data_IF_451147863900
#
_entry.id   IF_451147863900
#
_cell.length_a   1.000
_cell.length_b   1.000
_cell.length_c   1.000
_cell.angle_alpha   90.00
_cell.angle_beta   90.00
_cell.angle_gamma   90.00
#
_symmetry.space_group_name_H-M   'P 1'
#
loop_
_entity.id
_entity.type
_entity.pdbx_description
1 polymer ?
#
# COMPACT_ATOMS: atom_id res chain seq x y z
N UNK A 1 13.58 15.95 -33.19
CA UNK A 1 14.61 17.06 -32.28
C UNK A 1 14.15 16.59 -30.44
N UNK A 2 15.84 16.52 -30.15
CA UNK A 2 15.39 15.26 -29.06
C UNK A 2 15.10 16.80 -28.19
N UNK A 3 14.01 16.26 -26.96
CA UNK A 3 13.61 17.00 -25.91
C UNK A 3 14.39 16.71 -24.94
N UNK A 4 15.06 18.00 -24.27
CA UNK A 4 15.81 17.64 -22.67
C UNK A 4 15.21 18.24 -22.37
N UNK A 5 15.04 17.66 -20.82
CA UNK A 5 14.65 18.76 -19.78
C UNK A 5 15.73 20.02 -18.99
N UNK A 6 15.48 20.78 -18.29
CA UNK A 6 16.22 21.65 -17.65
C UNK A 6 17.82 21.22 -17.01
N UNK A 7 18.24 19.91 -17.20
CA UNK A 7 19.47 19.19 -16.91
C UNK A 7 19.75 18.63 -17.99
N UNK A 8 19.42 18.54 -19.22
CA UNK A 8 19.99 17.84 -20.02
C UNK A 8 19.46 16.60 -20.37
N UNK A 9 18.26 15.94 -19.90
CA UNK A 9 18.44 14.60 -19.97
C UNK A 9 17.46 14.24 -20.72
N UNK A 10 17.67 13.04 -21.33
CA UNK A 10 16.71 12.76 -22.48
C UNK A 10 15.02 12.85 -22.28
N UNK A 11 13.92 13.43 -22.61
CA UNK A 11 12.67 13.76 -21.67
C UNK A 11 11.66 12.61 -22.88
N UNK A 12 11.34 11.34 -21.99
CA UNK A 12 10.21 10.51 -22.55
C UNK A 12 9.01 10.87 -22.11
N UNK A 13 8.35 11.44 -23.08
CA UNK A 13 6.70 11.45 -23.13
C UNK A 13 5.88 10.46 -23.34
N UNK A 14 4.89 10.38 -21.89
CA UNK A 14 4.09 8.63 -22.25
C UNK A 14 3.14 9.74 -22.34
N UNK A 15 2.15 9.13 -23.43
CA UNK A 15 0.77 9.21 -23.86
C UNK A 15 -0.15 7.61 -23.00
N UNK A 16 -1.11 8.31 -22.07
CA UNK A 16 -1.65 7.27 -21.35
C UNK A 16 -3.09 7.13 -22.07
N UNK A 17 -2.91 6.37 -22.16
CA UNK A 17 -4.56 5.48 -22.76
C UNK A 17 -6.05 4.62 -22.10
N UNK A 18 -6.93 4.43 -22.12
CA UNK A 18 -7.74 3.67 -21.89
C UNK A 18 -7.98 3.58 -20.00
N UNK A 19 -7.44 4.51 -19.68
CA UNK A 19 -7.68 4.56 -18.23
C UNK A 19 -9.22 4.68 -17.79
N UNK A 20 -8.73 3.47 -16.47
CA UNK A 20 -9.77 2.62 -15.80
C UNK A 20 -10.12 2.99 -14.37
N UNK A 21 -10.92 3.74 -14.11
CA UNK A 21 -11.05 2.95 -12.11
C UNK A 21 -11.70 1.86 -11.80
N UNK A 22 -10.79 1.14 -10.84
CA UNK A 22 -11.50 0.03 -10.73
C UNK A 22 -11.49 -0.40 -8.74
N UNK A 23 -12.27 -0.87 -8.70
CA UNK A 23 -12.77 -1.45 -7.32
C UNK A 23 -11.79 -2.75 -6.92
N UNK A 24 -10.87 -2.68 -6.90
CA UNK A 24 -10.16 -3.97 -6.55
C UNK A 24 -9.11 -4.18 -4.66
N UNK A 25 -9.40 -5.21 -4.23
CA UNK A 25 -8.66 -5.70 -3.62
C UNK A 25 -7.48 -5.63 -3.94
N UNK A 26 -6.43 -5.18 -2.24
CA UNK A 26 -4.88 -5.57 -2.57
C UNK A 26 -4.71 -6.89 -3.38
N UNK A 27 -5.17 -7.91 -3.06
CA UNK A 27 -5.01 -9.44 -3.08
C UNK A 27 -5.51 -9.58 -4.84
N UNK A 28 -6.35 -8.82 -5.30
CA UNK A 28 -6.92 -9.00 -6.64
C UNK A 28 -5.49 -7.81 -7.64
N UNK A 29 -5.15 -6.76 -7.01
CA UNK A 29 -4.39 -5.61 -7.98
C UNK A 29 -2.76 -6.21 -7.80
N UNK A 30 -2.54 -7.08 -6.90
CA UNK A 30 -1.16 -6.89 -6.60
C UNK A 30 -0.72 -8.07 -7.68
N UNK A 31 -1.22 -9.01 -8.21
CA UNK A 31 -0.45 -9.90 -9.38
C UNK A 31 -1.05 -9.83 -10.59
N UNK A 32 -1.51 -8.43 -10.71
CA UNK A 32 -1.80 -7.69 -12.34
C UNK A 32 -0.63 -7.36 -12.89
N UNK A 33 -0.48 -7.98 -14.38
CA UNK A 33 1.23 -7.66 -15.09
C UNK A 33 0.75 -6.59 -15.62
N UNK A 34 1.04 -5.48 -14.64
CA UNK A 34 1.69 -3.94 -14.60
C UNK A 34 2.52 -3.37 -13.74
N UNK A 35 2.72 -2.29 -14.77
CA UNK A 35 4.03 -1.58 -14.09
C UNK A 35 3.40 -0.89 -13.26
N UNK A 36 4.23 -0.61 -11.86
CA UNK A 36 3.64 0.22 -10.56
C UNK A 36 5.02 1.33 -10.55
N UNK A 37 4.66 1.69 -9.40
CA UNK A 37 5.96 3.12 -9.56
C UNK A 37 7.26 2.43 -8.58
N UNK A 38 6.62 1.26 -7.67
CA UNK A 38 7.74 0.56 -7.24
C UNK A 38 9.00 0.27 -7.81
N UNK A 39 8.13 -0.92 -8.72
CA UNK A 39 8.74 -1.96 -10.01
C UNK A 39 9.67 -0.75 -10.63
N UNK A 40 9.18 0.60 -11.23
CA UNK A 40 10.08 1.18 -11.96
C UNK A 40 11.11 1.46 -11.28
N UNK A 41 10.98 2.24 -10.11
CA UNK A 41 12.26 2.36 -9.00
C UNK A 41 13.18 1.40 -8.88
N UNK A 42 12.83 0.34 -8.79
CA UNK A 42 13.60 -1.03 -8.34
C UNK A 42 14.34 -1.42 -9.48
N UNK A 43 13.92 -1.46 -11.22
CA UNK A 43 14.43 -1.79 -12.46
C UNK A 43 15.37 0.18 -12.53
N UNK A 44 14.93 1.19 -12.03
CA UNK A 44 16.17 2.55 -12.18
C UNK A 44 16.89 2.42 -11.13
N UNK A 45 16.90 2.36 -10.29
CA UNK A 45 18.20 2.36 -8.66
C UNK A 45 18.50 1.21 -8.57
N UNK A 46 18.39 -0.24 -9.16
CA UNK A 46 19.17 -0.89 -9.00
C UNK A 46 19.38 -1.30 -10.11
N UNK A 47 18.44 -2.59 -10.67
CA UNK A 47 18.51 -3.50 -11.86
C UNK A 47 17.01 -4.43 -11.77
N UNK A 48 16.56 -4.72 -13.25
CA UNK A 48 15.46 -5.20 -13.85
C UNK A 48 15.43 -6.64 -13.23
N UNK A 49 16.60 -7.39 -13.03
CA UNK A 49 16.46 -8.63 -12.24
C UNK A 49 16.29 -8.18 -10.66
N UNK A 50 16.29 -7.40 -10.22
CA UNK A 50 16.26 -6.83 -9.04
C UNK A 50 14.23 -6.44 -8.36
N UNK A 51 14.21 -5.62 -9.80
CA UNK A 51 12.86 -5.04 -9.33
C UNK A 51 11.84 -6.80 -9.89
N UNK A 52 12.40 -7.75 -10.45
CA UNK A 52 11.57 -9.11 -10.88
C UNK A 52 11.58 -9.93 -9.40
N UNK A 53 12.74 -10.27 -9.27
CA UNK A 53 13.16 -10.76 -7.61
C UNK A 53 12.32 -10.46 -6.90
N UNK A 54 12.19 -8.57 -6.74
CA UNK A 54 10.84 -8.05 -5.42
C UNK A 54 9.74 -8.56 -5.28
N UNK A 55 9.21 -8.73 -6.76
CA UNK A 55 7.93 -8.86 -7.46
C UNK A 55 7.49 -10.16 -6.47
N UNK A 56 8.58 -11.23 -6.85
CA UNK A 56 8.10 -12.73 -6.88
C UNK A 56 8.29 -12.91 -5.11
N UNK A 57 8.78 -11.58 -4.13
CA UNK A 57 9.51 -11.90 -2.91
C UNK A 57 9.18 -10.70 -2.03
N UNK A 58 7.90 -10.06 -2.06
CA UNK A 58 7.38 -8.95 -1.47
C UNK A 58 8.49 -8.78 0.17
N UNK A 59 8.61 -7.94 0.58
CA UNK A 59 9.05 -7.36 1.78
C UNK A 59 8.29 -7.45 2.69
N UNK A 60 7.80 -8.30 3.92
CA UNK A 60 7.23 -8.35 4.68
C UNK A 60 8.26 -7.55 6.40
N UNK A 61 7.76 -6.38 6.65
CA UNK A 61 8.43 -5.90 7.67
C UNK A 61 7.57 -5.63 8.86
N UNK A 62 7.87 -5.08 9.82
CA UNK A 62 7.14 -3.92 10.77
C UNK A 62 6.47 -3.05 10.67
N UNK A 63 7.96 -2.13 10.34
CA UNK A 63 7.03 -1.24 9.57
C UNK A 63 6.08 -0.86 8.25
N UNK A 64 6.31 -1.97 7.70
CA UNK A 64 5.14 -2.18 6.18
C UNK A 64 3.91 -2.20 6.95
N UNK A 65 3.89 -3.55 7.80
CA UNK A 65 2.59 -3.75 8.33
C UNK A 65 2.25 -2.59 9.28
N UNK A 66 2.98 -1.65 10.02
CA UNK A 66 2.72 -0.28 10.93
C UNK A 66 1.74 0.32 9.97
N UNK A 67 2.72 0.60 8.72
CA UNK A 67 1.87 1.64 7.86
C UNK A 67 0.87 1.16 6.82
N UNK A 68 0.81 -0.29 6.43
CA UNK A 68 -0.80 -0.95 6.42
C UNK A 68 -1.47 -0.83 7.09
N UNK A 69 -1.41 -1.17 8.35
CA UNK A 69 -2.08 -0.57 9.48
C UNK A 69 -3.10 0.05 9.86
N UNK A 70 -1.91 1.81 10.03
CA UNK A 70 -2.20 2.85 10.08
C UNK A 70 -3.14 3.26 8.86
N UNK A 71 -2.95 2.59 7.42
CA UNK A 71 -3.74 3.61 6.46
C UNK A 71 -5.15 2.75 6.33
N UNK A 72 -5.06 1.65 6.66
CA UNK A 72 -6.49 1.08 6.52
C UNK A 72 -6.98 1.60 7.83
N UNK A 73 -6.61 1.82 8.92
CA UNK A 73 -7.46 2.77 10.15
C UNK A 73 -7.79 3.90 9.63
N UNK A 74 -6.82 4.42 9.16
CA UNK A 74 -7.34 5.94 8.59
C UNK A 74 -8.61 6.17 7.62
N UNK A 75 -8.45 5.18 6.48
CA UNK A 75 -9.29 5.66 5.26
C UNK A 75 -10.43 4.37 5.27
N UNK A 76 -10.21 3.49 6.11
CA UNK A 76 -11.42 2.29 5.99
C UNK A 76 -11.88 1.42 7.32
N UNK A 77 -11.73 2.47 8.50
CA UNK A 77 -12.38 1.94 9.59
C UNK A 77 -13.08 1.30 10.39
N UNK A 78 -14.07 1.01 9.61
CA UNK A 78 -15.58 0.51 9.23
C UNK A 78 -15.12 -1.51 9.16
N UNK A 79 -13.79 -1.91 8.36
CA UNK A 79 -13.23 -2.77 8.03
C UNK A 79 -12.46 -3.50 8.95
N UNK A 80 -11.81 -2.43 9.78
CA UNK A 80 -10.01 -2.69 10.29
C UNK A 80 -10.01 -3.95 11.14
N UNK A 81 -11.30 -3.88 12.06
CA UNK A 81 -11.08 -4.93 12.66
C UNK A 81 -11.74 -6.41 12.02
N UNK A 82 -12.03 -6.59 10.77
CA UNK A 82 -11.74 -7.74 9.81
C UNK A 82 -10.55 -8.41 9.70
N UNK A 83 -9.57 -7.57 9.52
CA UNK A 83 -7.99 -7.70 8.97
C UNK A 83 -7.50 -7.69 10.06
N UNK A 84 -7.28 -6.93 11.01
CA UNK A 84 -6.68 -6.74 12.28
C UNK A 84 -7.00 -7.00 13.73
N UNK A 85 -6.15 -7.55 13.95
CA UNK A 85 -6.03 -8.03 15.70
C UNK A 85 -5.65 -7.65 16.69
N UNK A 86 -5.28 -6.75 18.05
CA UNK A 86 -4.77 -6.37 18.69
C UNK A 86 -3.92 -7.12 19.86
N UNK A 87 -2.91 -7.65 19.96
CA UNK A 87 -2.20 -8.80 20.36
C UNK A 87 -3.13 -8.05 22.15
N UNK A 88 -3.15 -9.07 22.81
CA UNK A 88 -3.63 -8.08 24.88
C UNK A 88 -2.31 -8.72 25.02
N UNK A 89 -1.91 -7.42 26.12
CA UNK A 89 -0.80 -7.69 27.01
C UNK A 89 -1.00 -8.38 27.92
N UNK A 90 -0.40 -9.31 27.58
CA UNK A 90 -0.05 -10.89 28.83
C UNK A 90 1.00 -11.17 28.54
N UNK A 91 1.52 -11.61 30.20
CA UNK A 91 2.90 -11.90 30.03
C UNK A 91 2.61 -13.48 29.83
N UNK A 92 3.35 -14.10 28.50
CA UNK A 92 3.55 -15.62 27.91
C UNK A 92 3.98 -16.69 29.13
N UNK A 93 4.94 -16.33 30.01
CA UNK A 93 5.83 -17.20 30.45
C UNK A 93 4.72 -17.62 31.92
N UNK A 94 3.68 -16.85 31.86
CA UNK A 94 2.60 -17.68 32.81
C UNK A 94 1.73 -18.08 32.63
N UNK A 95 0.68 -19.13 33.16
CA UNK A 95 -0.08 -20.27 32.84
C UNK A 95 -1.50 -19.30 32.06
N UNK A 96 -1.78 -18.22 32.89
CA UNK A 96 -2.90 -17.59 32.23
C UNK A 96 -2.54 -16.88 31.14
N UNK A 97 -1.58 -16.38 31.29
CA UNK A 97 -0.85 -15.18 30.20
C UNK A 97 -0.84 -16.45 28.72
N UNK A 98 -0.51 -17.70 28.98
CA UNK A 98 -0.19 -18.63 27.74
C UNK A 98 -2.19 -19.09 27.55
N UNK A 99 -3.01 -19.03 28.04
CA UNK A 99 -4.07 -19.53 28.17
C UNK A 99 -5.05 -18.26 27.33
N UNK A 100 -4.72 -17.32 28.16
CA UNK A 100 -5.07 -15.94 27.13
C UNK A 100 -4.66 -16.11 25.53
N UNK A 101 -3.36 -16.01 25.29
CA UNK A 101 -2.61 -16.00 24.08
C UNK A 101 -3.35 -17.21 23.32
N UNK A 102 -3.41 -18.21 23.70
CA UNK A 102 -3.89 -19.25 22.57
C UNK A 102 -5.39 -18.94 22.55
N UNK A 103 -6.87 -18.53 23.41
CA UNK A 103 -7.57 -18.36 23.08
C UNK A 103 -7.40 -17.09 22.01
N UNK A 104 -6.49 -16.21 22.42
CA UNK A 104 -6.65 -14.62 21.34
C UNK A 104 -6.59 -15.67 19.47
N UNK A 105 -5.56 -16.23 19.66
CA UNK A 105 -4.91 -17.01 18.63
C UNK A 105 -6.04 -17.62 17.62
N UNK A 106 -6.88 -18.57 18.61
CA UNK A 106 -8.18 -19.75 18.02
C UNK A 106 -8.76 -18.33 17.75
N UNK A 107 -9.60 -17.22 18.33
CA UNK A 107 -10.44 -16.48 17.54
C UNK A 107 -10.04 -15.53 16.62
N UNK A 108 -8.79 -15.53 16.29
CA UNK A 108 -8.57 -14.34 15.24
C UNK A 108 -7.19 -14.96 14.52
N UNK A 109 -6.93 -16.13 13.98
CA UNK A 109 -5.89 -17.05 13.49
C UNK A 109 -5.87 -16.45 12.00
N UNK A 110 -6.74 -15.91 11.68
CA UNK A 110 -7.11 -15.33 10.17
C UNK A 110 -6.67 -13.97 10.00
N UNK A 111 -6.43 -13.14 11.21
CA UNK A 111 -6.07 -11.77 10.98
C UNK A 111 -4.61 -11.12 11.28
N UNK A 112 -3.96 -10.36 10.80
CA UNK A 112 -2.86 -9.78 10.92
C UNK A 112 -2.84 -9.35 12.45
N UNK A 113 -2.03 -9.55 12.89
CA UNK A 113 -1.75 -9.50 14.89
C UNK A 113 -1.35 -8.52 14.49
N UNK A 114 -1.31 -6.78 15.30
CA UNK A 114 -0.73 -5.96 15.67
C UNK A 114 -0.26 -6.05 17.31
N UNK A 115 0.92 -5.18 17.77
CA UNK A 115 0.93 -5.08 19.22
C UNK A 115 0.26 -3.97 19.52
N UNK A 116 -0.25 -3.65 20.51
CA UNK A 116 -0.77 -3.19 21.39
C UNK A 116 -0.23 -1.61 21.15
N UNK A 117 0.95 -1.63 21.38
CA UNK A 117 1.77 -0.52 21.42
C UNK A 117 1.79 0.54 19.84
N UNK A 118 1.64 -0.17 19.32
CA UNK A 118 1.57 -0.18 17.67
C UNK A 118 -0.22 0.51 17.81
N UNK A 119 -1.02 -0.03 17.64
CA UNK A 119 -1.71 0.26 17.69
C UNK A 119 -2.77 1.63 18.57
N UNK A 120 -2.07 1.71 19.83
CA UNK A 120 -1.98 3.22 20.49
C UNK A 120 -1.64 4.42 19.91
N UNK A 121 -0.64 3.79 19.19
CA UNK A 121 0.07 5.14 18.23
C UNK A 121 -0.47 5.50 16.71
N UNK A 122 -1.12 4.40 16.36
CA UNK A 122 -2.18 4.32 14.87
C UNK A 122 -2.93 5.33 15.34
N UNK A 123 -3.86 4.83 16.92
CA UNK A 123 -5.21 5.53 17.06
C UNK A 123 -4.57 6.62 17.52
N UNK A 124 -3.45 7.55 18.35
CA UNK A 124 -3.27 8.48 18.17
C UNK A 124 -2.75 9.71 16.81
N UNK A 125 -1.72 8.81 16.25
CA UNK A 125 -1.66 9.18 14.82
C UNK A 125 -3.37 9.54 14.19
N UNK A 126 -4.18 8.82 14.15
CA UNK A 126 -5.78 8.78 13.71
C UNK A 126 -6.22 10.37 14.35
N UNK A 127 -6.73 10.13 15.56
CA UNK A 127 -6.83 11.60 16.03
C UNK A 127 -6.28 12.83 15.73
N UNK A 128 -5.03 12.91 15.69
CA UNK A 128 -4.16 14.44 15.21
C UNK A 128 -5.18 14.79 13.86
N UNK A 129 -5.53 13.41 13.06
CA UNK A 129 -5.68 13.93 11.76
C UNK A 129 -7.12 13.93 11.74
N UNK A 130 -7.83 13.64 12.81
CA UNK A 130 -9.57 13.86 12.48
C UNK A 130 -10.36 15.13 12.30
N UNK A 131 -9.37 16.30 12.98
CA UNK A 131 -9.54 17.73 12.71
C UNK A 131 -9.48 18.31 11.41
N UNK A 132 -8.41 17.85 10.39
CA UNK A 132 -7.75 17.99 9.39
C UNK A 132 -8.74 16.74 8.04
N UNK A 133 -8.98 16.03 8.68
CA UNK A 133 -10.20 15.20 7.80
C UNK A 133 -11.60 15.39 7.95
N UNK A 134 -12.16 15.94 8.83
CA UNK A 134 -13.28 16.19 9.11
C UNK A 134 -13.44 18.15 8.78
N UNK A 135 -12.52 18.63 8.36
CA UNK A 135 -12.99 20.13 7.76
C UNK A 135 -12.37 19.43 6.09
N UNK A 136 -11.86 19.14 5.59
CA UNK A 136 -11.90 18.62 4.26
C UNK A 136 -12.59 17.60 3.63
N UNK A 137 -13.09 16.71 4.35
CA UNK A 137 -13.99 15.78 4.08
C UNK A 137 -15.45 15.94 3.76
N UNK A 138 -15.85 16.96 4.81
CA UNK A 138 -17.75 17.54 4.84
C UNK A 138 -17.90 18.67 3.23
N UNK A 139 -18.55 17.28 2.47
CA UNK A 139 -19.40 17.49 1.32
C UNK A 139 -18.18 17.00 0.26
N UNK A 140 -17.49 16.83 0.24
CA UNK A 140 -16.59 16.32 -0.92
C UNK A 140 -17.29 14.83 -1.20
N UNK A 141 -17.42 14.25 -2.30
CA UNK A 141 -17.83 12.67 -2.98
C UNK A 141 -16.05 12.42 -3.17
N UNK A 142 -15.66 10.98 -2.40
CA UNK A 142 -14.31 10.88 -2.31
C UNK A 142 -14.84 9.49 -2.43
N UNK A 143 -13.07 8.98 -3.39
CA UNK A 143 -13.19 7.65 -3.26
C UNK A 143 -12.23 7.33 -2.89
N UNK A 144 -12.37 5.87 -2.12
CA UNK A 144 -10.87 5.49 -0.91
C UNK A 144 -10.42 4.13 -1.75
N UNK A 145 -9.00 3.82 -2.12
CA UNK A 145 -8.64 2.74 -2.65
C UNK A 145 -8.94 2.09 -3.67
N UNK A 146 -9.34 3.06 -4.61
CA UNK A 146 -9.47 2.86 -6.00
C UNK A 146 -8.15 2.55 -6.67
N UNK A 147 -7.92 1.47 -7.67
CA UNK A 147 -6.49 1.42 -8.82
C UNK A 147 -7.01 1.96 -10.02
N UNK A 148 -6.29 3.02 -10.97
CA UNK A 148 -6.07 3.07 -11.85
C UNK A 148 -5.41 2.39 -12.71
N UNK A 149 -6.05 2.09 -13.35
CA UNK A 149 -5.27 0.71 -14.66
C UNK A 149 -5.54 1.59 -16.14
N UNK A 150 -4.09 1.95 -16.64
CA UNK A 150 -3.97 2.48 -17.72
C UNK A 150 -3.06 2.21 -18.78
N UNK A 151 -3.30 1.90 -20.51
CA UNK A 151 -2.39 1.67 -20.81
C UNK A 151 -1.05 2.74 -21.10
N UNK A 152 0.03 2.43 -21.38
CA UNK A 152 0.92 3.89 -21.66
C UNK A 152 1.33 3.78 -22.72
N UNK A 153 1.63 4.66 -23.68
CA UNK A 153 2.74 4.01 -24.88
C UNK A 153 3.99 5.43 -25.13
N UNK A 154 4.97 5.06 -25.43
CA UNK A 154 5.83 6.06 -25.70
C UNK A 154 5.41 7.36 -26.58
N UNK A 155 5.07 8.79 -26.79
CA UNK A 155 4.67 9.31 -27.68
C UNK A 155 5.43 10.52 -27.94
N UNK A 156 6.82 10.05 -27.34
CA UNK A 156 7.77 11.10 -28.10
C UNK A 156 9.42 10.04 -28.07
N UNK A 157 10.03 10.25 -28.79
CA UNK A 157 11.69 9.93 -28.41
C UNK A 157 11.94 8.55 -29.19
N UNK A 158 13.34 7.99 -29.07
CA UNK A 158 13.24 6.88 -29.58
C UNK A 158 12.79 5.55 -29.35
N UNK A 159 12.42 5.64 -28.71
CA UNK A 159 10.84 4.03 -28.26
C UNK A 159 9.59 4.55 -28.75
N UNK A 160 9.41 5.56 -29.77
CA UNK A 160 7.91 6.32 -29.86
C UNK A 160 7.11 5.05 -30.90
N UNK A 161 6.18 4.98 -29.92
CA UNK A 161 5.20 3.69 -30.34
C UNK A 161 5.17 2.42 -29.65
N UNK A 162 6.01 2.17 -28.71
CA UNK A 162 6.25 1.16 -28.01
C UNK A 162 5.47 1.23 -26.96
N UNK A 163 4.06 0.12 -26.68
CA UNK A 163 3.66 -0.11 -25.45
C UNK A 163 4.58 -0.31 -24.01
N UNK A 164 4.22 -0.40 -23.25
CA UNK A 164 4.62 -0.02 -22.12
C UNK A 164 3.66 -1.02 -21.28
#
# INVERSE_FOLDING_TARGET
>A
MKHYDTHGENVISLKIENAKLLNLSEQEYRPMEALNQSYIKDIHNVSPSYAEYRLKNPEVGPALLFGSALHHYVLEQSTFYGYYAVAPSCDRRTKLGKETWESFVADNGDKTVLKEEDFHTIHAMYKSLGTLFQSHAVGSKYVVEHCIVADAVVSEGEFKGVPL
#
